data_IF_661304960583
#
_entry.id   IF_661304960583
#
_cell.length_a   1.000
_cell.length_b   1.000
_cell.length_c   1.000
_cell.angle_alpha   90.00
_cell.angle_beta   90.00
_cell.angle_gamma   90.00
#
_symmetry.space_group_name_H-M   'P 1'
#
loop_
_entity.id
_entity.type
_entity.pdbx_description
1 polymer ?
#
# COMPACT_ATOMS: atom_id res chain seq x y z
N UNK A 1 30.59 -12.98 -9.34
CA UNK A 1 31.46 -12.29 -8.29
C UNK A 1 30.52 -11.38 -7.98
N UNK A 2 30.17 -11.47 -7.36
CA UNK A 2 29.01 -10.38 -6.45
C UNK A 2 30.05 -9.44 -6.09
N UNK A 3 29.47 -8.26 -7.10
CA UNK A 3 30.12 -6.04 -6.76
C UNK A 3 29.73 -5.98 -5.32
N UNK A 4 30.90 -6.76 -4.47
CA UNK A 4 31.17 -6.00 -3.37
C UNK A 4 32.14 -4.97 -2.85
N UNK A 5 32.23 -3.99 -4.22
CA UNK A 5 32.90 -3.13 -4.10
C UNK A 5 32.13 -1.81 -3.67
N UNK A 6 30.84 -1.43 -4.16
CA UNK A 6 29.86 -0.40 -4.42
C UNK A 6 29.27 0.01 -2.91
N UNK A 7 29.62 -1.04 -1.89
CA UNK A 7 29.02 -0.75 -0.40
C UNK A 7 30.11 -0.52 0.69
N UNK A 8 31.24 -0.29 0.62
CA UNK A 8 32.23 -0.24 1.29
C UNK A 8 32.51 1.31 2.24
N UNK A 9 32.28 2.54 1.72
CA UNK A 9 32.24 3.60 2.21
C UNK A 9 30.99 4.09 2.34
N UNK A 10 30.03 3.33 2.98
CA UNK A 10 28.52 3.82 3.76
C UNK A 10 28.55 3.01 4.81
N UNK A 11 27.78 3.89 5.74
CA UNK A 11 27.55 3.88 7.22
C UNK A 11 27.08 2.56 7.58
N UNK A 12 26.59 1.34 6.47
CA UNK A 12 26.42 0.12 7.26
C UNK A 12 27.42 -0.97 6.21
N UNK A 13 27.82 -2.07 6.79
CA UNK A 13 28.65 -2.70 6.17
C UNK A 13 27.52 -3.94 6.34
N UNK A 14 26.66 -4.45 5.16
CA UNK A 14 25.55 -5.28 4.76
C UNK A 14 26.44 -6.86 4.57
N UNK A 15 25.91 -8.27 5.35
CA UNK A 15 26.53 -9.44 5.57
C UNK A 15 26.36 -10.05 4.00
N UNK A 16 24.88 -9.72 3.73
CA UNK A 16 24.68 -9.98 2.30
C UNK A 16 23.68 -8.84 1.41
N UNK A 17 24.07 -9.04 0.27
CA UNK A 17 23.12 -7.63 -0.40
C UNK A 17 22.77 -8.88 -1.83
N UNK A 18 21.26 -8.67 -2.11
CA UNK A 18 20.41 -9.23 -3.20
C UNK A 18 19.95 -8.40 -3.78
N UNK A 19 19.87 -8.33 -5.02
CA UNK A 19 19.06 -7.88 -5.45
C UNK A 19 17.95 -8.21 -6.13
N UNK A 20 16.47 -6.90 -5.95
CA UNK A 20 15.20 -7.91 -5.97
C UNK A 20 15.17 -7.92 -7.21
N UNK A 21 14.11 -8.81 -7.89
CA UNK A 21 13.80 -8.83 -9.66
C UNK A 21 12.65 -7.23 -9.76
N UNK A 22 11.61 -6.79 -9.17
CA UNK A 22 10.61 -5.74 -9.20
C UNK A 22 12.06 -4.98 -8.71
N UNK A 23 12.42 -3.80 -10.21
CA UNK A 23 12.33 -2.90 -9.65
C UNK A 23 11.74 -1.04 -10.25
N UNK A 24 11.82 -0.48 -8.86
CA UNK A 24 10.95 0.91 -9.10
C UNK A 24 11.58 1.71 -10.59
N UNK A 25 10.92 2.48 -11.32
CA UNK A 25 11.60 3.23 -11.77
C UNK A 25 12.29 4.44 -11.85
N UNK A 26 12.58 4.88 -11.08
CA UNK A 26 13.99 5.78 -9.85
C UNK A 26 15.07 5.05 -9.14
N UNK A 27 14.49 3.95 -8.57
CA UNK A 27 14.94 3.11 -7.55
C UNK A 27 15.35 1.73 -7.38
N UNK A 28 16.21 1.32 -7.49
CA UNK A 28 16.80 -0.27 -7.50
C UNK A 28 16.64 -0.66 -5.72
N UNK A 29 16.08 -2.08 -5.77
CA UNK A 29 15.93 -2.67 -4.57
C UNK A 29 16.56 -3.67 -4.08
N UNK A 30 16.83 -4.10 -2.92
CA UNK A 30 17.55 -5.07 -2.87
C UNK A 30 16.73 -5.45 -1.26
N UNK A 31 16.92 -6.91 -1.13
CA UNK A 31 16.93 -7.31 0.38
C UNK A 31 18.31 -7.61 0.76
N UNK A 32 18.19 -6.76 1.90
CA UNK A 32 19.98 -7.36 2.67
C UNK A 32 20.01 -7.48 3.97
N UNK A 33 21.22 -7.90 4.36
CA UNK A 33 21.18 -8.76 5.51
C UNK A 33 21.86 -7.96 6.35
N UNK A 34 21.56 -7.30 8.19
CA UNK A 34 22.24 -6.32 8.83
C UNK A 34 22.07 -6.65 9.92
N UNK A 35 23.26 -6.87 10.76
CA UNK A 35 23.03 -7.86 12.35
C UNK A 35 22.30 -8.85 12.61
N UNK A 36 22.46 -10.00 10.95
CA UNK A 36 21.35 -10.99 11.04
C UNK A 36 20.03 -10.95 10.50
N UNK A 37 19.81 -9.47 10.88
CA UNK A 37 18.15 -9.58 10.57
C UNK A 37 17.99 -9.47 8.45
N UNK A 38 17.13 -9.57 8.10
CA UNK A 38 17.03 -9.01 7.00
C UNK A 38 16.18 -7.80 6.79
N UNK A 39 16.43 -7.01 5.90
CA UNK A 39 15.75 -5.77 5.84
C UNK A 39 15.88 -5.35 4.59
N UNK A 40 14.56 -4.48 3.99
CA UNK A 40 14.43 -4.07 2.35
C UNK A 40 15.53 -2.79 2.33
N UNK A 41 16.59 -2.84 1.22
CA UNK A 41 16.69 -1.54 1.04
C UNK A 41 16.64 -1.00 -0.71
N UNK A 42 15.80 0.61 -0.48
CA UNK A 42 15.67 1.20 -2.17
C UNK A 42 16.42 1.86 -2.21
N UNK A 43 17.28 2.33 -2.95
CA UNK A 43 18.53 2.75 -3.63
C UNK A 43 18.06 3.47 -5.07
N UNK A 44 18.28 5.12 -4.82
CA UNK A 44 18.40 5.65 -6.39
C UNK A 44 19.41 4.89 -7.26
N UNK A 45 18.79 4.94 -8.62
CA UNK A 45 19.50 4.29 -9.61
C UNK A 45 20.82 5.40 -9.75
N UNK A 46 21.84 5.26 -10.58
CA UNK A 46 23.24 5.86 -10.83
C UNK A 46 22.63 7.55 -11.12
N UNK A 47 22.02 6.96 -12.34
CA UNK A 47 21.34 8.20 -13.27
C UNK A 47 20.46 9.22 -12.21
N UNK A 48 20.03 8.69 -10.81
CA UNK A 48 19.12 9.86 -10.27
C UNK A 48 20.38 10.30 -9.26
N UNK A 49 21.05 9.20 -8.86
CA UNK A 49 21.73 9.48 -7.55
C UNK A 49 22.07 10.68 -7.44
N UNK A 50 22.67 11.76 -8.58
CA UNK A 50 23.11 12.96 -8.23
C UNK A 50 22.40 14.02 -8.44
N UNK A 51 21.02 13.63 -8.35
CA UNK A 51 20.02 14.77 -8.66
C UNK A 51 19.60 15.23 -7.24
N UNK A 52 19.84 16.07 -6.85
CA UNK A 52 19.14 16.75 -5.77
C UNK A 52 17.75 16.68 -5.25
N UNK A 53 16.53 16.50 -6.62
CA UNK A 53 15.35 16.92 -6.40
C UNK A 53 14.73 15.11 -6.27
N UNK A 54 15.79 14.07 -6.68
CA UNK A 54 15.62 12.53 -6.22
C UNK A 54 15.86 12.25 -4.79
N UNK A 55 16.83 12.66 -4.59
CA UNK A 55 17.29 12.65 -3.15
C UNK A 55 16.48 13.31 -2.19
N UNK A 56 16.04 14.89 -2.35
CA UNK A 56 14.67 15.38 -1.08
C UNK A 56 13.26 14.62 -1.03
N UNK A 57 13.45 13.96 -2.61
CA UNK A 57 12.03 13.08 -2.86
C UNK A 57 12.24 11.89 -1.65
N UNK A 58 13.48 11.31 -1.62
CA UNK A 58 14.04 9.92 -1.29
C UNK A 58 13.74 10.14 0.67
N UNK A 59 14.25 11.29 0.98
CA UNK A 59 14.70 12.12 1.88
C UNK A 59 12.86 12.69 2.76
N UNK A 60 12.01 13.10 1.88
CA UNK A 60 10.87 13.24 2.65
C UNK A 60 10.12 11.86 2.88
N UNK A 61 10.09 10.94 1.98
CA UNK A 61 9.69 9.73 2.49
C UNK A 61 9.97 9.11 3.47
N UNK A 62 11.23 9.07 3.75
CA UNK A 62 11.98 8.77 4.88
C UNK A 62 11.58 9.42 5.97
N UNK A 63 11.47 10.55 6.07
CA UNK A 63 11.53 11.84 7.17
C UNK A 63 9.71 11.48 7.68
N UNK A 64 9.34 10.95 6.82
CA UNK A 64 7.25 10.86 6.55
C UNK A 64 7.42 9.46 7.24
N UNK A 65 7.69 7.97 6.53
CA UNK A 65 7.86 6.80 7.03
C UNK A 65 8.58 6.47 8.59
N UNK A 66 9.70 7.27 8.98
CA UNK A 66 10.34 7.23 10.28
C UNK A 66 9.62 7.70 11.29
N UNK A 67 9.07 8.67 11.55
CA UNK A 67 7.79 9.28 11.98
C UNK A 67 6.37 8.31 12.28
N UNK A 68 5.98 7.39 11.79
CA UNK A 68 4.78 6.39 11.74
C UNK A 68 5.18 5.37 12.34
N UNK A 69 3.65 4.77 13.16
CA UNK A 69 4.52 3.15 13.74
C UNK A 69 3.23 2.45 13.33
N UNK A 70 3.05 1.57 12.56
CA UNK A 70 1.16 1.02 12.80
C UNK A 70 1.57 -0.54 12.40
N UNK A 71 1.04 -1.38 13.07
CA UNK A 71 1.28 -2.93 12.86
C UNK A 71 1.44 -3.21 11.20
N UNK A 72 0.21 -2.53 10.33
CA UNK A 72 -0.17 -2.99 9.05
C UNK A 72 0.91 -1.55 8.31
N UNK A 73 1.78 -0.84 8.83
CA UNK A 73 2.78 -0.09 7.95
C UNK A 73 4.26 -0.82 7.76
N UNK A 74 4.99 -0.71 6.82
CA UNK A 74 6.15 -0.95 7.22
C UNK A 74 6.73 -0.16 7.63
N UNK A 75 7.72 -0.44 8.63
CA UNK A 75 8.56 0.51 9.28
C UNK A 75 10.20 0.43 8.52
N UNK A 76 10.51 2.22 8.90
CA UNK A 76 11.47 2.63 8.31
C UNK A 76 12.40 3.10 9.25
N UNK A 77 14.09 2.15 9.25
CA UNK A 77 14.75 2.65 9.67
C UNK A 77 15.82 3.36 9.91
N UNK A 78 16.50 3.72 8.89
CA UNK A 78 17.56 4.32 8.68
C UNK A 78 17.20 5.26 6.91
N UNK A 79 18.17 6.35 6.68
CA UNK A 79 18.28 6.90 5.41
C UNK A 79 19.86 7.17 5.33
N UNK A 80 20.23 7.14 4.56
CA UNK A 80 21.26 8.06 3.33
C UNK A 80 21.31 8.56 2.08
N UNK A 81 22.30 9.36 1.76
CA UNK A 81 21.84 10.54 1.10
C UNK A 81 21.22 9.83 -0.68
N UNK A 82 21.24 8.54 -0.96
CA UNK A 82 20.60 8.51 -1.90
C UNK A 82 19.86 6.95 -1.62
N UNK A 83 19.26 6.58 -0.58
CA UNK A 83 19.15 5.16 -0.48
C UNK A 83 18.34 5.00 1.17
N UNK A 84 17.42 4.23 1.51
CA UNK A 84 16.56 4.01 2.55
C UNK A 84 16.21 2.73 2.88
N UNK A 85 16.58 2.56 4.23
CA UNK A 85 16.36 0.68 4.77
C UNK A 85 15.33 0.68 5.45
N UNK A 86 14.66 -0.03 5.23
CA UNK A 86 13.16 -0.54 5.90
C UNK A 86 13.14 -1.79 6.17
N UNK A 87 12.09 -2.08 7.34
CA UNK A 87 11.63 -3.69 7.28
C UNK A 87 11.57 -4.35 6.11
N UNK A 88 12.28 -5.73 5.97
CA UNK A 88 11.86 -6.28 5.19
C UNK A 88 10.61 -7.41 5.53
N UNK A 89 9.81 -7.14 4.62
CA UNK A 89 8.08 -7.92 5.02
C UNK A 89 8.31 -9.66 4.36
N UNK A 90 8.51 -10.34 4.81
CA UNK A 90 8.18 -11.43 3.70
C UNK A 90 7.03 -12.21 3.80
N UNK A 91 6.36 -11.89 2.17
CA UNK A 91 5.14 -11.31 1.69
C UNK A 91 4.44 -11.65 0.47
N UNK A 92 4.12 -11.67 -0.29
CA UNK A 92 3.58 -11.60 -1.62
C UNK A 92 2.91 -10.35 -1.30
N UNK A 93 2.69 -9.25 -2.82
CA UNK A 93 1.85 -8.30 -3.32
C UNK A 93 0.26 -8.74 -2.96
N UNK A 94 -0.53 -7.78 -2.79
CA UNK A 94 -2.01 -8.27 -3.52
C UNK A 94 -2.01 -8.31 -5.05
N UNK A 95 -1.51 -7.74 -5.86
CA UNK A 95 -1.52 -8.18 -6.92
C UNK A 95 -0.97 -9.79 -7.23
N UNK A 96 0.21 -10.23 -7.05
CA UNK A 96 0.81 -11.78 -6.82
C UNK A 96 -0.56 -12.34 -6.14
N UNK A 97 -0.77 -12.18 -5.16
CA UNK A 97 -2.09 -12.92 -4.13
C UNK A 97 -3.32 -12.96 -5.14
N UNK A 98 -3.65 -12.38 -6.04
CA UNK A 98 -4.75 -12.13 -6.63
C UNK A 98 -4.57 -13.32 -7.96
N UNK A 99 -3.38 -13.09 -8.58
CA UNK A 99 -3.05 -13.73 -9.44
C UNK A 99 -2.64 -15.43 -9.64
N UNK A 100 -2.02 -15.73 -8.35
CA UNK A 100 -1.67 -17.33 -8.06
C UNK A 100 -2.82 -17.69 -7.08
N UNK A 101 -3.22 -16.99 -5.75
CA UNK A 101 -4.29 -17.69 -5.26
C UNK A 101 -5.88 -17.23 -5.70
N UNK A 102 -6.18 -17.04 -6.57
CA UNK A 102 -7.74 -16.55 -7.25
C UNK A 102 -8.88 -16.90 -5.85
N UNK A 103 -8.63 -17.76 -5.00
CA UNK A 103 -9.68 -17.97 -4.50
C UNK A 103 -9.01 -17.56 -2.88
N UNK A 104 -8.62 -17.16 -2.71
CA UNK A 104 -8.12 -16.45 -1.33
C UNK A 104 -8.79 -15.97 -0.70
N UNK A 105 -9.45 -14.77 -1.53
CA UNK A 105 -10.39 -13.59 -1.56
C UNK A 105 -12.18 -14.11 -1.49
N UNK A 106 -11.95 -14.97 -1.99
CA UNK A 106 -13.70 -16.09 -2.08
C UNK A 106 -13.87 -16.31 -0.81
N UNK A 107 -13.10 -16.81 0.13
CA UNK A 107 -13.51 -16.88 1.61
C UNK A 107 -13.84 -15.52 2.40
N UNK A 108 -15.01 -15.20 3.05
CA UNK A 108 -15.15 -14.02 3.86
C UNK A 108 -14.16 -13.88 4.39
N UNK A 109 -14.02 -14.42 5.53
CA UNK A 109 -12.93 -14.28 6.46
C UNK A 109 -12.07 -13.43 6.07
N UNK A 110 -11.08 -13.94 4.87
CA UNK A 110 -9.88 -13.27 4.51
C UNK A 110 -10.17 -11.88 4.10
N UNK A 111 -11.05 -11.51 3.33
CA UNK A 111 -11.75 -10.33 2.30
C UNK A 111 -12.07 -9.36 3.49
N UNK A 112 -13.11 -9.79 5.03
CA UNK A 112 -13.16 -8.61 5.76
C UNK A 112 -11.47 -8.55 6.72
N UNK A 113 -10.96 -9.18 7.00
CA UNK A 113 -9.83 -9.37 7.70
C UNK A 113 -8.57 -8.28 6.68
N UNK A 114 -8.55 -8.60 5.54
CA UNK A 114 -8.10 -7.38 4.74
C UNK A 114 -8.44 -6.28 4.57
N UNK A 115 -9.56 -5.88 4.14
CA UNK A 115 -10.68 -4.79 4.29
C UNK A 115 -10.06 -3.83 5.35
N UNK A 116 -10.13 -4.80 6.44
CA UNK A 116 -10.30 -4.05 8.22
C UNK A 116 -8.87 -3.71 7.86
N UNK A 117 -7.68 -4.31 7.88
CA UNK A 117 -6.53 -3.94 7.94
C UNK A 117 -6.17 -2.39 6.37
N UNK A 118 -7.11 -2.85 5.75
CA UNK A 118 -6.29 -2.11 5.05
C UNK A 118 -7.09 -0.49 5.58
N UNK A 119 -8.25 -0.32 5.33
CA UNK A 119 -8.89 0.55 5.67
C UNK A 119 -8.51 1.53 7.45
N UNK A 120 -7.84 0.37 8.45
CA UNK A 120 -7.34 0.56 9.68
C UNK A 120 -6.07 1.96 9.44
N UNK A 121 -4.75 1.26 8.23
CA UNK A 121 -3.62 1.58 8.51
C UNK A 121 -3.91 2.90 7.35
N UNK A 122 -4.99 3.35 6.49
CA UNK A 122 -4.92 4.28 5.67
C UNK A 122 -5.44 5.42 7.32
N UNK A 123 -6.78 5.07 7.57
CA UNK A 123 -7.15 6.14 8.57
C UNK A 123 -6.20 6.46 9.57
N UNK A 124 -5.25 5.57 9.89
CA UNK A 124 -4.10 6.06 10.51
C UNK A 124 -2.97 7.13 9.99
N UNK A 125 -2.47 6.85 8.67
CA UNK A 125 -1.80 7.73 7.73
C UNK A 125 -3.01 9.04 7.72
N UNK A 126 -4.18 8.92 7.41
CA UNK A 126 -5.22 9.99 7.34
C UNK A 126 -5.22 11.30 9.03
N UNK A 127 -4.86 10.24 9.85
CA UNK A 127 -4.78 11.27 11.46
C UNK A 127 -3.43 11.85 11.38
N UNK A 128 -2.68 11.34 10.99
CA UNK A 128 -0.65 11.69 10.75
C UNK A 128 -1.02 12.99 9.74
N UNK A 129 -2.01 13.12 9.07
CA UNK A 129 -2.00 14.61 7.89
C UNK A 129 -0.70 13.93 6.69
N UNK A 130 -1.24 12.41 6.24
CA UNK A 130 -0.24 11.87 5.37
C UNK A 130 -1.42 11.09 4.38
N UNK A 131 -1.24 11.40 3.31
CA UNK A 131 -2.05 10.91 1.79
C UNK A 131 -0.54 10.67 1.10
N UNK A 132 -1.65 8.48 1.05
CA UNK A 132 -0.64 7.94 0.45
C UNK A 132 -0.34 8.34 -0.88
N UNK A 133 -1.22 8.84 -1.82
CA UNK A 133 -1.01 9.01 -3.18
C UNK A 133 -0.77 7.51 -4.20
N UNK A 134 -0.41 6.68 -4.14
CA UNK A 134 -0.17 5.48 -4.70
C UNK A 134 -0.55 4.38 -3.98
N UNK A 135 -1.33 4.62 -3.36
CA UNK A 135 -2.51 2.85 -2.59
C UNK A 135 -2.88 2.16 -4.54
N UNK A 136 -2.69 1.09 -4.20
CA UNK A 136 -2.34 -0.15 -5.50
C UNK A 136 -2.15 -1.73 -4.84
N UNK A 137 -2.29 -2.32 -5.60
CA UNK A 137 -2.28 -3.53 -5.01
C UNK A 137 -0.76 -4.09 -5.09
N UNK A 138 0.01 -3.01 -5.99
CA UNK A 138 1.75 -3.68 -5.87
C UNK A 138 2.05 -3.34 -4.29
N UNK A 139 1.68 -2.09 -3.84
CA UNK A 139 1.97 -1.45 -2.60
C UNK A 139 1.82 -2.33 -1.37
N UNK A 140 0.54 -2.90 -1.39
CA UNK A 140 0.06 -3.92 -0.01
C UNK A 140 0.60 -5.40 -0.06
N UNK A 141 1.49 -5.49 0.23
CA UNK A 141 1.66 -6.74 1.06
C UNK A 141 0.94 -7.67 2.15
N UNK A 142 0.94 -8.85 1.82
CA UNK A 142 0.04 -9.75 2.43
C UNK A 142 1.03 -11.01 3.21
N UNK A 143 1.15 -10.90 4.30
CA UNK A 143 2.30 -11.67 4.98
C UNK A 143 2.62 -13.37 5.22
N UNK A 144 3.34 -13.81 4.66
CA UNK A 144 3.40 -15.70 4.35
C UNK A 144 3.03 -16.29 5.62
N UNK A 145 2.79 -15.43 7.23
CA UNK A 145 2.40 -16.26 8.02
C UNK A 145 0.91 -16.19 8.84
N UNK A 146 0.67 -14.81 8.57
CA UNK A 146 -0.62 -14.67 9.60
C UNK A 146 -1.40 -13.63 8.27
N UNK A 147 -1.51 -13.28 6.76
CA UNK A 147 -1.61 -12.90 5.99
C UNK A 147 -2.60 -11.36 6.46
N UNK A 148 -1.51 -11.07 7.27
CA UNK A 148 -1.50 -9.31 7.49
C UNK A 148 -1.23 -8.38 6.54
N UNK A 149 -2.00 -7.53 6.21
CA UNK A 149 -1.72 -6.44 5.41
C UNK A 149 -0.33 -5.70 5.86
N UNK A 150 0.30 -4.90 5.32
CA UNK A 150 1.72 -4.68 5.41
C UNK A 150 1.76 -3.18 4.03
N UNK A 151 1.07 -2.31 4.09
CA UNK A 151 1.36 -1.24 3.18
C UNK A 151 2.64 -0.55 3.40
N UNK A 152 3.33 -0.40 1.78
CA UNK A 152 4.73 -0.10 1.58
C UNK A 152 4.95 0.96 0.44
N UNK A 153 5.75 1.97 0.74
CA UNK A 153 6.06 2.70 -0.41
C UNK A 153 5.38 4.13 -0.54
N UNK A 154 5.86 5.03 0.63
CA UNK A 154 5.75 6.64 1.07
C UNK A 154 5.97 7.37 0.01
N UNK A 155 6.42 6.86 -1.14
CA UNK A 155 7.44 7.74 -1.95
C UNK A 155 6.06 8.63 -2.48
N UNK A 156 5.55 8.58 -3.22
CA UNK A 156 3.96 9.78 -3.21
C UNK A 156 3.57 10.73 -2.82
N UNK A 157 3.85 10.78 -0.77
CA UNK A 157 2.92 11.06 -0.28
C UNK A 157 3.57 12.44 0.00
N UNK A 158 4.24 13.71 -1.07
CA UNK A 158 4.75 14.74 -0.94
C UNK A 158 4.84 15.44 -2.22
N UNK A 159 4.63 14.98 -3.59
CA UNK A 159 5.17 15.07 -4.93
C UNK A 159 3.91 16.09 -4.64
N UNK A 160 4.06 17.06 -4.61
CA UNK A 160 4.06 18.78 -5.25
C UNK A 160 4.60 18.88 -6.38
N UNK A 161 4.79 17.72 -7.51
CA UNK A 161 5.63 18.24 -8.79
C UNK A 161 6.94 17.44 -8.91
N UNK A 162 6.58 15.68 -9.43
CA UNK A 162 7.12 15.33 -10.42
C UNK A 162 6.64 15.16 -11.14
N UNK A 163 6.97 16.23 -12.62
CA UNK A 163 5.90 16.23 -13.29
C UNK A 163 6.10 15.11 -14.81
N UNK A 164 6.99 13.82 -14.36
CA UNK A 164 7.70 12.91 -15.85
C UNK A 164 8.34 11.98 -15.07
N UNK A 165 7.46 11.35 -14.25
CA UNK A 165 6.59 9.49 -13.92
C UNK A 165 5.38 8.82 -15.02
N UNK A 166 5.97 9.03 -16.36
CA UNK A 166 5.30 8.74 -17.57
C UNK A 166 5.42 6.79 -17.12
N UNK A 167 4.73 6.14 -16.18
CA UNK A 167 5.01 4.60 -16.10
C UNK A 167 4.05 4.36 -15.24
N UNK A 168 2.86 4.78 -14.71
CA UNK A 168 2.38 4.54 -13.49
C UNK A 168 0.88 3.85 -14.20
N UNK A 169 0.72 3.22 -13.86
CA UNK A 169 -0.70 2.12 -14.23
C UNK A 169 -1.99 2.99 -13.46
N UNK A 170 -2.60 4.26 -14.48
CA UNK A 170 -3.11 5.02 -14.21
C UNK A 170 -4.84 4.46 -13.45
N UNK A 171 -4.50 3.07 -13.44
CA UNK A 171 -5.64 2.48 -12.99
C UNK A 171 -6.06 2.73 -11.85
N UNK A 172 -5.63 2.95 -11.06
CA UNK A 172 -6.22 3.53 -9.45
C UNK A 172 -5.49 4.93 -8.76
N UNK A 173 -5.47 5.49 -10.00
CA UNK A 173 -4.91 7.23 -9.70
C UNK A 173 -6.96 7.77 -9.56
N UNK A 174 -6.80 8.48 -8.91
CA UNK A 174 -8.38 9.93 -8.92
C UNK A 174 -8.03 10.26 -10.76
N UNK A 175 -9.47 10.54 -10.37
CA UNK A 175 -9.07 11.82 -12.03
C UNK A 175 -8.73 13.43 -11.14
N UNK A 176 -8.58 13.41 -10.49
CA UNK A 176 -8.55 14.88 -9.71
C UNK A 176 -6.28 14.61 -9.83
N UNK A 177 -6.19 13.21 -9.86
CA UNK A 177 -4.64 13.27 -9.93
C UNK A 177 -3.99 13.60 -11.11
N UNK A 178 -5.02 12.90 -12.06
CA UNK A 178 -4.64 12.47 -13.46
C UNK A 178 -4.58 14.19 -14.14
N UNK A 179 -5.87 14.70 -13.88
CA UNK A 179 -5.90 16.07 -14.13
C UNK A 179 -5.26 17.23 -13.49
N UNK A 180 -4.11 17.41 -12.53
CA UNK A 180 -3.86 17.80 -11.52
C UNK A 180 -4.42 19.08 -10.61
N UNK A 181 -5.66 18.20 -10.17
CA UNK A 181 -6.15 18.95 -9.46
C UNK A 181 -6.07 18.76 -7.87
N UNK A 182 -6.95 19.42 -7.04
CA UNK A 182 -6.16 19.13 -5.70
C UNK A 182 -6.34 18.48 -5.13
N UNK A 183 -5.64 17.43 -4.67
CA UNK A 183 -5.56 15.60 -4.05
C UNK A 183 -6.40 16.10 -2.35
N UNK A 184 -6.92 14.98 -2.03
CA UNK A 184 -6.82 15.11 -0.32
C UNK A 184 -7.35 13.88 -0.07
N UNK A 185 -8.21 14.04 1.12
CA UNK A 185 -8.15 12.24 1.78
C UNK A 185 -9.24 11.39 0.18
N UNK A 186 -10.11 12.21 -0.12
CA UNK A 186 -10.66 11.77 -1.19
C UNK A 186 -9.95 11.33 -2.19
N UNK A 187 -8.99 11.42 -2.56
CA UNK A 187 -8.04 10.61 -3.22
C UNK A 187 -7.82 9.50 -3.11
N UNK A 188 -7.26 9.52 -1.95
CA UNK A 188 -7.08 7.97 -1.58
C UNK A 188 -8.01 7.11 -1.54
N UNK A 189 -9.20 7.05 -0.96
CA UNK A 189 -10.45 7.16 -0.99
C UNK A 189 -11.12 6.18 -2.12
N UNK A 190 -10.97 7.21 -3.12
CA UNK A 190 -10.39 6.64 -4.93
C UNK A 190 -10.33 5.27 -5.20
N UNK A 191 -8.64 4.97 -4.79
CA UNK A 191 -7.82 4.64 -5.29
C UNK A 191 -7.90 3.12 -3.91
N UNK A 192 -9.01 3.00 -3.17
CA UNK A 192 -9.52 2.31 -1.99
C UNK A 192 -10.82 1.67 -2.60
N UNK A 193 -11.59 2.41 -3.51
CA UNK A 193 -12.63 1.78 -4.07
C UNK A 193 -12.12 0.69 -5.52
N UNK A 194 -10.87 1.14 -5.86
CA UNK A 194 -10.08 0.68 -6.85
C UNK A 194 -9.56 -0.75 -6.76
N UNK A 195 -9.41 -0.93 -5.15
CA UNK A 195 -8.55 -1.80 -4.88
C UNK A 195 -9.68 -2.69 -4.55
N UNK A 196 -11.16 -2.37 -3.49
CA UNK A 196 -11.76 -3.24 -3.34
C UNK A 196 -12.75 -3.68 -4.89
N UNK A 197 -12.46 -2.92 -6.03
CA UNK A 197 -13.17 -3.65 -7.16
C UNK A 197 -12.13 -4.84 -7.92
N UNK A 198 -11.01 -4.78 -7.66
CA UNK A 198 -10.15 -6.11 -7.60
C UNK A 198 -10.28 -7.15 -7.23
N UNK A 199 -11.17 -6.83 -5.84
CA UNK A 199 -11.05 -8.55 -5.31
C UNK A 199 -12.48 -9.21 -5.99
N UNK A 200 -12.06 -10.79 -5.99
CA UNK A 200 -13.25 -11.24 -6.21
C UNK A 200 -14.78 -11.12 -6.10
N UNK A 201 -15.08 -11.39 -5.25
CA UNK A 201 -16.23 -11.23 -4.67
C UNK A 201 -16.80 -9.43 -3.59
N UNK A 202 -16.48 -9.08 -4.83
CA UNK A 202 -16.39 -7.16 -4.44
C UNK A 202 -17.94 -6.85 -4.78
N UNK A 203 -18.70 -7.72 -4.94
CA UNK A 203 -20.24 -7.22 -5.32
C UNK A 203 -21.03 -6.92 -3.95
N UNK A 204 -20.38 -7.22 -2.54
CA UNK A 204 -20.84 -7.22 -1.29
C UNK A 204 -20.25 -5.63 -1.31
N UNK A 205 -19.64 -5.19 -1.76
CA UNK A 205 -19.04 -3.97 -1.50
C UNK A 205 -19.79 -2.61 -2.59
N UNK A 206 -20.52 -3.33 -3.38
CA UNK A 206 -20.74 -2.32 -4.50
C UNK A 206 -21.08 -1.01 -4.20
N UNK A 207 -21.68 -0.74 -3.13
CA UNK A 207 -22.27 1.02 -2.96
C UNK A 207 -20.92 1.46 -2.11
N UNK A 208 -20.44 0.60 -1.30
CA UNK A 208 -18.68 1.49 -0.83
C UNK A 208 -18.07 1.65 -2.53
N UNK A 209 -17.94 0.92 -3.27
CA UNK A 209 -17.36 0.86 -4.61
C UNK A 209 -17.74 2.18 -5.25
N UNK A 210 -19.16 2.56 -5.29
CA UNK A 210 -19.62 3.49 -6.51
C UNK A 210 -19.80 4.69 -5.73
N UNK A 211 -19.56 4.90 -4.15
CA UNK A 211 -19.44 5.87 -3.28
C UNK A 211 -17.58 6.33 -3.58
N UNK A 212 -16.85 5.20 -3.06
CA UNK A 212 -15.46 5.83 -3.68
C UNK A 212 -14.73 5.92 -4.86
N UNK A 213 -15.55 5.19 -5.22
CA UNK A 213 -15.39 5.72 -7.36
C UNK A 213 -15.96 6.85 -8.02
N UNK A 214 -16.81 7.91 -7.12
CA UNK A 214 -17.21 9.16 -7.51
C UNK A 214 -16.54 9.67 -8.61
N UNK A 215 -16.81 10.02 -9.70
CA UNK A 215 -16.04 11.38 -10.73
C UNK A 215 -15.78 12.50 -9.21
N UNK A 216 -16.56 13.07 -8.47
CA UNK A 216 -16.55 14.26 -7.74
C UNK A 216 -16.01 13.69 -7.05
N UNK A 217 -14.89 13.95 -6.18
CA UNK A 217 -14.32 14.12 -4.74
C UNK A 217 -14.98 14.66 -4.04
N UNK A 218 -16.03 15.34 -3.80
CA UNK A 218 -17.24 15.62 -2.67
C UNK A 218 -18.29 14.71 -3.19
N UNK A 219 -18.52 14.06 -3.80
CA UNK A 219 -19.29 12.65 -3.54
C UNK A 219 -18.77 11.46 -3.24
N UNK A 220 -17.62 11.55 -2.99
CA UNK A 220 -17.24 10.81 -2.38
C UNK A 220 -17.56 10.24 -0.68
N UNK A 221 -17.03 9.43 0.06
CA UNK A 221 -16.42 9.66 1.55
C UNK A 221 -15.46 10.69 1.48
N UNK A 222 -15.92 11.58 2.74
CA UNK A 222 -14.80 12.56 3.31
C UNK A 222 -13.59 11.72 4.25
N UNK A 223 -13.79 10.74 4.93
CA UNK A 223 -12.96 10.21 5.98
C UNK A 223 -12.80 8.71 5.74
N UNK A 224 -12.00 7.49 5.88
CA UNK A 224 -11.98 6.42 5.97
C UNK A 224 -13.00 5.84 7.12
N UNK A 225 -13.15 6.74 8.31
CA UNK A 225 -14.39 6.01 9.14
C UNK A 225 -15.55 6.02 9.08
N UNK A 226 -16.17 6.68 7.73
CA UNK A 226 -16.75 6.53 7.19
C UNK A 226 -17.44 5.40 6.29
N UNK A 227 -16.36 5.20 5.74
CA UNK A 227 -16.46 3.79 5.14
C UNK A 227 -16.56 2.37 5.83
N UNK A 228 -15.79 2.32 7.42
CA UNK A 228 -15.65 1.55 8.01
C UNK A 228 -16.66 1.76 8.89
N UNK A 229 -18.23 2.61 8.87
CA UNK A 229 -19.21 2.76 9.56
C UNK A 229 -20.13 1.81 8.35
N UNK A 230 -19.65 2.08 7.00
CA UNK A 230 -20.88 1.55 6.05
C UNK A 230 -20.37 0.00 5.83
N UNK A 231 -18.97 -0.62 5.61
CA UNK A 231 -18.57 -1.98 5.65
C UNK A 231 -18.99 -2.70 7.03
N UNK A 232 -19.24 -1.86 8.43
CA UNK A 232 -19.56 -2.78 9.60
C UNK A 232 -21.15 -3.26 9.80
N UNK A 233 -21.63 -2.14 8.91
CA UNK A 233 -22.99 -2.08 8.95
C UNK A 233 -23.60 -3.24 7.78
N UNK A 234 -22.64 -3.11 6.56
CA UNK A 234 -23.20 -4.06 5.71
C UNK A 234 -22.66 -5.72 5.97
N UNK A 235 -21.83 -5.99 6.83
CA UNK A 235 -21.28 -6.94 7.61
C UNK A 235 -22.36 -7.71 8.57
N UNK A 236 -23.18 -6.68 8.91
CA UNK A 236 -23.51 -6.93 10.47
C UNK A 236 -25.23 -7.54 9.56
N UNK A 237 -25.47 -6.51 8.15
CA UNK A 237 -26.61 -6.64 7.81
C UNK A 237 -26.99 -8.06 7.07
N UNK A 238 -26.00 -8.46 6.36
CA UNK A 238 -25.34 -9.93 5.76
C UNK A 238 -25.25 -11.02 6.78
N UNK A 239 -24.78 -11.04 8.10
CA UNK A 239 -24.82 -12.03 9.07
C UNK A 239 -26.15 -12.14 9.36
N UNK A 240 -27.30 -11.29 9.34
CA UNK A 240 -28.60 -11.28 9.71
C UNK A 240 -29.40 -11.98 8.88
N UNK A 241 -28.97 -11.58 7.61
CA UNK A 241 -29.82 -12.36 6.56
C UNK A 241 -29.44 -14.24 6.12
N UNK A 242 -27.80 -14.04 6.58
CA UNK A 242 -27.32 -15.54 6.21
C UNK A 242 -28.21 -16.49 7.98
N UNK A 243 -28.14 -16.00 8.51
CA UNK A 243 -28.54 -16.29 10.08
C UNK A 243 -30.50 -16.96 10.03
N UNK A 244 -30.79 -16.32 8.91
CA UNK A 244 -32.23 -16.69 8.55
C UNK A 244 -32.65 -17.64 7.97
N UNK A 245 -31.53 -17.63 6.68
CA UNK A 245 -31.34 -18.65 5.77
C UNK A 245 -31.70 -20.13 6.43
N UNK A 246 -30.26 -20.36 7.35
CA UNK A 246 -30.07 -21.68 7.94
C UNK A 246 -31.70 -21.81 8.79
N UNK A 247 -32.11 -20.57 9.57
CA UNK A 247 -33.34 -21.14 10.20
C UNK A 247 -34.53 -21.57 9.31
N UNK A 248 -34.54 -21.30 8.18
CA UNK A 248 -35.91 -22.19 7.16
C UNK A 248 -35.54 -23.09 7.00
N UNK A 249 -34.20 -24.13 6.99
CA UNK A 249 -33.90 -25.23 6.66
C UNK A 249 -34.05 -26.31 7.76
N UNK A 250 -34.25 -25.69 9.25
CA UNK A 250 -34.26 -26.82 10.16
C UNK A 250 -35.67 -26.95 10.67
N UNK A 251 -36.63 -26.29 10.09
CA UNK A 251 -38.14 -26.71 10.42
C UNK A 251 -38.54 -27.24 9.09
N UNK A 252 -38.38 -27.66 9.05
CA UNK A 252 -38.99 -29.15 8.25
C UNK A 252 -38.50 -30.86 8.39
#
# INVERSE_FOLDING_TARGET
MMETSRFSDRQFRFEAVEQMETQGATCDTFRVKLYGKLHFLKRLKAEYAGDIRYQEALRKEFETGYRLEHPNLVRYFSFDDDSILTEYVEGETLSQRLAIHPDYFTKRKNTDKFVQQLLDVVSYLHSHQVLHLDLKPDNILLTHINDDVKLIDLGCCYTDSFPDTTGHTNAFAAPEQLSGGVVGIPTDIFAIGKILECLPDHTIYYKVITRCTAEDPSARYQSVEEILRDVSHGIISYRAFDNKRYSIFYQR
#
